data_IF_174802276800
#
_entry.id   IF_174802276800
#
_cell.length_a   1.000
_cell.length_b   1.000
_cell.length_c   1.000
_cell.angle_alpha   90.00
_cell.angle_beta   90.00
_cell.angle_gamma   90.00
#
_symmetry.space_group_name_H-M   'P 1'
#
loop_
_entity.id
_entity.type
_entity.pdbx_description
1 polymer ?
#
# COMPACT_ATOMS: atom_id res chain seq x y z
N UNK A 1 -29.23 -21.49 -34.53
CA UNK A 1 -30.16 -21.64 -33.88
C UNK A 1 -30.53 -22.53 -32.85
N UNK A 2 -29.56 -22.14 -31.69
CA UNK A 2 -30.35 -22.80 -30.04
C UNK A 2 -29.95 -21.89 -29.29
N UNK A 3 -30.29 -20.70 -28.86
CA UNK A 3 -30.30 -19.67 -28.06
C UNK A 3 -29.99 -20.37 -26.72
N UNK A 4 -28.66 -20.64 -26.55
CA UNK A 4 -28.74 -20.62 -24.93
C UNK A 4 -28.35 -18.81 -24.01
N UNK A 5 -29.44 -18.33 -23.62
CA UNK A 5 -29.60 -17.37 -23.14
C UNK A 5 -29.66 -17.58 -21.33
N UNK A 6 -28.26 -18.30 -21.40
CA UNK A 6 -28.03 -18.23 -20.19
C UNK A 6 -28.14 -16.93 -19.12
N UNK A 7 -29.78 -17.15 -18.40
CA UNK A 7 -29.68 -16.19 -17.52
C UNK A 7 -27.76 -16.27 -16.29
N UNK A 8 -26.88 -15.82 -16.63
CA UNK A 8 -26.39 -15.32 -15.71
C UNK A 8 -26.30 -14.60 -14.76
N UNK A 9 -26.33 -14.07 -13.93
CA UNK A 9 -25.78 -12.74 -12.82
C UNK A 9 -24.70 -12.46 -13.51
N UNK A 10 -24.50 -11.11 -14.13
CA UNK A 10 -23.43 -10.78 -14.86
C UNK A 10 -22.62 -10.51 -13.63
N UNK A 11 -21.35 -11.69 -13.54
CA UNK A 11 -20.42 -11.78 -13.22
C UNK A 11 -19.23 -10.60 -13.49
N UNK A 12 -18.17 -9.94 -12.71
CA UNK A 12 -17.80 -8.68 -12.61
C UNK A 12 -17.06 -8.94 -13.91
N UNK A 13 -16.52 -10.11 -15.32
CA UNK A 13 -16.14 -10.29 -15.66
C UNK A 13 -16.24 -9.67 -17.20
N UNK A 14 -17.49 -10.06 -17.65
CA UNK A 14 -18.26 -10.54 -18.67
C UNK A 14 -17.42 -9.30 -19.98
N UNK A 15 -16.82 -7.90 -19.62
CA UNK A 15 -16.69 -6.96 -20.45
C UNK A 15 -15.17 -6.87 -20.63
N UNK A 16 -14.17 -7.99 -20.43
CA UNK A 16 -12.78 -8.06 -20.65
C UNK A 16 -12.14 -9.29 -21.27
N UNK A 17 -13.34 -9.95 -21.73
CA UNK A 17 -12.58 -11.31 -22.41
C UNK A 17 -11.54 -10.96 -23.39
N UNK A 18 -11.39 -10.55 -24.15
CA UNK A 18 -10.58 -10.44 -25.42
C UNK A 18 -8.97 -9.88 -25.22
N UNK A 19 -9.15 -8.86 -23.52
CA UNK A 19 -7.51 -8.43 -23.34
C UNK A 19 -6.93 -9.82 -22.75
N UNK A 20 -8.70 -9.94 -21.58
CA UNK A 20 -7.88 -11.37 -20.69
C UNK A 20 -6.77 -12.59 -21.19
N UNK A 21 -7.38 -12.97 -22.72
CA UNK A 21 -7.04 -14.00 -23.41
C UNK A 21 -5.12 -13.70 -23.62
N UNK A 22 -4.81 -12.58 -23.89
CA UNK A 22 -3.24 -11.92 -23.85
C UNK A 22 -2.41 -12.42 -22.80
N UNK A 23 -3.25 -11.72 -21.76
CA UNK A 23 -2.88 -12.25 -20.25
C UNK A 23 -2.86 -13.14 -19.49
N UNK A 24 -3.79 -14.61 -19.97
CA UNK A 24 -3.88 -15.92 -19.70
C UNK A 24 -2.44 -16.43 -20.70
N UNK A 25 -2.18 -15.99 -21.84
CA UNK A 25 -1.04 -16.58 -22.85
C UNK A 25 0.38 -16.31 -22.01
N UNK A 26 0.25 -15.21 -21.54
CA UNK A 26 1.79 -14.74 -21.32
C UNK A 26 1.72 -15.04 -19.66
N UNK A 27 0.75 -15.16 -18.79
CA UNK A 27 1.05 -15.84 -17.27
C UNK A 27 0.99 -17.52 -17.60
N UNK A 28 0.39 -18.25 -18.19
CA UNK A 28 0.71 -19.37 -18.77
C UNK A 28 2.15 -19.66 -19.17
N UNK A 29 2.89 -18.75 -20.43
CA UNK A 29 4.13 -18.88 -20.22
C UNK A 29 5.30 -18.69 -19.30
N UNK A 30 4.76 -17.79 -18.28
CA UNK A 30 5.79 -17.88 -17.32
C UNK A 30 6.08 -18.99 -16.49
N UNK A 31 4.43 -19.80 -16.15
CA UNK A 31 4.96 -20.67 -15.12
C UNK A 31 5.29 -22.35 -15.67
N UNK A 32 4.85 -22.89 -17.16
CA UNK A 32 5.17 -23.76 -17.68
C UNK A 32 6.36 -23.48 -18.48
N UNK A 33 6.52 -22.46 -19.01
CA UNK A 33 7.36 -22.42 -20.30
C UNK A 33 7.20 -22.34 -21.54
N UNK A 34 8.48 -22.18 -22.46
CA UNK A 34 7.93 -21.87 -23.95
C UNK A 34 7.66 -23.65 -24.40
N UNK A 35 6.56 -24.29 -24.93
CA UNK A 35 6.69 -25.68 -25.52
C UNK A 35 8.25 -25.69 -26.31
N UNK A 36 9.13 -26.89 -26.46
CA UNK A 36 10.22 -26.93 -26.89
C UNK A 36 9.53 -27.25 -28.69
N UNK A 37 10.08 -26.45 -29.49
CA UNK A 37 9.52 -26.36 -31.21
C UNK A 37 10.46 -27.98 -31.23
N UNK A 38 9.63 -28.93 -31.59
CA UNK A 38 10.27 -30.27 -32.13
C UNK A 38 11.17 -29.97 -33.68
N UNK A 39 12.57 -29.74 -32.88
CA UNK A 39 13.37 -29.72 -34.48
C UNK A 39 13.65 -31.55 -35.31
N UNK A 40 13.08 -31.30 -36.60
CA UNK A 40 13.26 -31.96 -37.30
C UNK A 40 11.94 -33.10 -37.39
N UNK A 41 11.07 -32.86 -38.53
CA UNK A 41 10.11 -34.03 -38.85
C UNK A 41 10.76 -35.20 -39.78
N UNK A 42 11.92 -35.61 -39.78
CA UNK A 42 12.05 -36.53 -40.31
C UNK A 42 12.20 -38.40 -39.48
N UNK A 43 12.06 -37.56 -37.99
CA UNK A 43 12.12 -39.01 -37.64
C UNK A 43 11.29 -40.00 -36.50
N UNK A 44 9.22 -39.24 -37.11
CA UNK A 44 8.37 -40.18 -36.51
C UNK A 44 7.51 -40.58 -37.65
N UNK A 45 8.31 -42.14 -38.07
CA UNK A 45 7.63 -42.91 -38.98
C UNK A 45 7.69 -44.41 -38.24
N UNK A 46 7.37 -44.62 -36.94
CA UNK A 46 7.16 -45.93 -36.35
C UNK A 46 6.92 -46.26 -34.97
N UNK A 47 6.06 -45.98 -34.52
CA UNK A 47 5.74 -46.46 -33.27
C UNK A 47 4.55 -45.94 -32.64
N UNK A 48 2.73 -46.02 -32.58
CA UNK A 48 1.64 -45.89 -32.57
C UNK A 48 1.29 -47.16 -31.48
N UNK A 49 1.70 -47.28 -30.06
CA UNK A 49 1.14 -47.68 -28.87
C UNK A 49 0.51 -46.91 -28.74
N UNK A 50 -1.21 -47.16 -28.22
CA UNK A 50 -2.51 -46.53 -27.60
C UNK A 50 -2.43 -46.12 -26.00
N UNK A 51 -1.62 -47.09 -25.42
CA UNK A 51 -1.83 -47.19 -24.09
C UNK A 51 -0.39 -45.85 -23.69
N UNK A 52 0.21 -45.28 -24.29
CA UNK A 52 0.84 -44.11 -23.56
C UNK A 52 0.37 -42.76 -23.75
N UNK A 53 -0.81 -42.37 -24.04
CA UNK A 53 -1.75 -41.48 -24.31
C UNK A 53 -1.87 -40.74 -23.00
N UNK A 54 -1.15 -41.47 -21.69
CA UNK A 54 -2.02 -41.04 -20.26
C UNK A 54 -0.23 -40.64 -19.29
N UNK A 55 0.69 -40.96 -20.46
CA UNK A 55 1.58 -39.92 -19.83
C UNK A 55 1.28 -38.76 -20.26
N UNK A 56 1.15 -37.72 -19.58
CA UNK A 56 0.99 -36.41 -19.35
C UNK A 56 2.23 -35.87 -20.20
N UNK A 57 2.22 -35.52 -20.91
CA UNK A 57 3.20 -34.76 -21.55
C UNK A 57 3.91 -33.96 -20.54
N UNK A 58 5.01 -34.87 -20.23
CA UNK A 58 5.69 -33.95 -19.23
C UNK A 58 6.63 -32.62 -20.04
N UNK A 59 5.82 -32.06 -19.64
CA UNK A 59 5.90 -30.10 -19.98
C UNK A 59 7.49 -30.41 -18.85
N UNK A 60 8.89 -29.80 -19.51
CA UNK A 60 9.65 -29.10 -18.31
C UNK A 60 9.47 -28.16 -17.59
N UNK A 61 9.02 -27.93 -16.80
CA UNK A 61 8.46 -26.62 -15.83
C UNK A 61 9.29 -25.97 -15.46
N UNK A 62 9.53 -25.04 -16.72
CA UNK A 62 10.79 -23.72 -16.02
C UNK A 62 9.93 -22.44 -15.79
N UNK A 63 9.44 -22.18 -14.27
CA UNK A 63 9.45 -20.76 -14.00
C UNK A 63 10.26 -19.81 -14.46
N UNK A 64 9.55 -18.50 -14.66
CA UNK A 64 10.38 -17.49 -14.82
C UNK A 64 10.96 -17.11 -13.38
N UNK A 65 11.83 -16.45 -13.37
CA UNK A 65 12.11 -15.71 -11.80
C UNK A 65 11.78 -14.29 -11.85
N UNK A 66 11.75 -13.67 -10.77
CA UNK A 66 11.19 -12.27 -10.87
C UNK A 66 12.79 -11.39 -11.36
N UNK A 67 12.85 -9.95 -12.28
CA UNK A 67 14.04 -9.56 -12.22
C UNK A 67 14.96 -8.77 -11.30
N UNK A 68 13.78 -8.49 -9.80
CA UNK A 68 14.11 -8.11 -8.40
C UNK A 68 14.61 -8.64 -7.42
N UNK A 69 14.85 -9.93 -7.73
CA UNK A 69 15.18 -11.09 -7.18
C UNK A 69 17.08 -11.39 -7.72
N UNK A 70 16.93 -11.02 -8.78
CA UNK A 70 18.46 -11.15 -9.36
C UNK A 70 19.51 -9.60 -9.37
N UNK A 71 18.69 -8.51 -9.45
CA UNK A 71 18.87 -7.63 -8.63
C UNK A 71 19.76 -7.13 -7.48
N UNK A 72 18.32 -7.74 -6.69
CA UNK A 72 18.96 -7.89 -4.76
C UNK A 72 20.10 -8.69 -4.46
N UNK A 73 20.11 -10.15 -5.73
CA UNK A 73 21.28 -10.80 -5.14
C UNK A 73 23.00 -10.23 -5.91
N UNK A 74 22.98 -9.01 -6.82
CA UNK A 74 23.77 -8.62 -7.30
C UNK A 74 23.95 -7.47 -6.03
N UNK A 75 23.34 -6.41 -5.46
CA UNK A 75 23.46 -6.03 -4.31
C UNK A 75 23.97 -6.68 -3.09
N UNK A 76 23.55 -7.68 -2.74
CA UNK A 76 23.98 -8.71 -1.44
C UNK A 76 25.30 -9.27 -1.80
N UNK A 77 25.84 -9.05 -3.05
CA UNK A 77 27.29 -9.34 -3.15
C UNK A 77 28.24 -7.93 -3.30
N UNK A 78 27.62 -6.77 -3.56
CA UNK A 78 28.37 -5.55 -3.85
C UNK A 78 28.54 -5.64 -2.14
N UNK A 79 27.63 -5.91 -1.16
CA UNK A 79 27.39 -5.00 0.58
C UNK A 79 28.46 -6.10 0.67
N UNK A 80 28.59 -7.37 0.42
CA UNK A 80 29.84 -8.49 0.83
C UNK A 80 31.02 -7.94 0.75
N UNK A 81 31.36 -7.72 -0.49
CA UNK A 81 32.10 -6.95 -1.17
C UNK A 81 33.05 -6.33 -0.43
N UNK A 82 32.08 -5.03 -0.01
CA UNK A 82 31.80 -3.78 0.86
C UNK A 82 32.68 -3.77 2.02
N UNK A 83 31.73 -4.82 3.15
CA UNK A 83 32.02 -5.45 3.78
C UNK A 83 33.14 -6.15 3.92
N UNK A 84 33.33 -7.08 3.49
CA UNK A 84 35.07 -7.74 3.36
C UNK A 84 36.23 -6.60 3.56
N UNK A 85 36.13 -5.59 2.66
CA UNK A 85 37.11 -4.52 2.53
C UNK A 85 37.46 -3.52 3.63
N UNK A 86 36.62 -3.28 4.47
CA UNK A 86 36.28 -3.12 5.85
C UNK A 86 36.83 -3.62 6.77
N UNK A 87 36.42 -5.05 7.10
CA UNK A 87 37.25 -5.73 7.92
C UNK A 87 38.66 -6.36 8.32
N UNK A 88 39.53 -5.81 7.39
CA UNK A 88 40.81 -6.00 7.47
C UNK A 88 41.40 -4.38 7.66
N UNK A 89 40.35 -3.38 7.96
CA UNK A 89 41.14 -2.20 8.78
C UNK A 89 39.80 -1.89 10.20
N UNK A 90 38.87 -2.60 10.40
CA UNK A 90 38.67 -2.58 11.89
C UNK A 90 38.41 -3.58 12.49
N UNK A 91 37.83 -3.39 13.96
CA UNK A 91 37.46 -4.39 15.24
C UNK A 91 36.20 -5.04 15.17
N UNK A 92 36.42 -6.18 14.67
CA UNK A 92 35.55 -7.78 15.17
C UNK A 92 33.63 -7.36 14.99
N UNK A 93 33.11 -6.02 14.33
CA UNK A 93 31.52 -6.25 14.59
C UNK A 93 31.07 -6.39 12.81
N UNK A 94 30.07 -7.81 13.01
CA UNK A 94 29.23 -8.18 12.45
C UNK A 94 28.35 -7.26 11.22
N UNK A 95 28.87 -7.00 10.23
CA UNK A 95 27.75 -5.85 9.68
C UNK A 95 26.70 -6.22 9.40
N UNK A 96 25.56 -5.27 10.01
CA UNK A 96 23.68 -5.99 10.07
C UNK A 96 23.32 -4.93 8.65
N UNK A 97 22.58 -5.91 7.97
CA UNK A 97 22.11 -5.28 6.59
C UNK A 97 20.54 -5.31 7.08
N UNK A 98 19.72 -4.11 6.44
CA UNK A 98 18.07 -4.27 7.32
C UNK A 98 17.05 -4.22 5.52
N UNK A 99 17.06 -5.30 5.39
CA UNK A 99 15.97 -5.39 4.52
C UNK A 99 14.88 -4.75 4.64
N UNK A 100 14.41 -3.81 4.01
CA UNK A 100 12.71 -3.15 4.18
C UNK A 100 11.45 -3.61 2.99
N UNK A 101 10.21 -3.92 3.62
CA UNK A 101 9.23 -4.97 2.54
C UNK A 101 8.32 -3.90 2.97
N UNK A 102 6.91 -4.08 1.89
CA UNK A 102 5.52 -3.50 2.12
C UNK A 102 5.27 -4.33 3.00
N UNK A 103 5.20 -6.52 2.33
CA UNK A 103 4.09 -6.94 3.00
C UNK A 103 5.24 -8.15 3.97
N UNK A 104 4.51 -8.37 5.19
CA UNK A 104 4.81 -9.58 5.62
C UNK A 104 4.63 -11.12 4.77
N UNK A 105 4.28 -11.19 3.60
CA UNK A 105 3.97 -12.02 2.55
C UNK A 105 5.36 -11.91 1.57
N UNK A 106 5.47 -11.01 1.40
CA UNK A 106 7.06 -10.61 0.37
C UNK A 106 8.00 -10.93 1.39
N UNK A 107 8.35 -10.50 3.18
CA UNK A 107 9.13 -10.79 3.73
C UNK A 107 9.48 -12.31 3.56
N UNK A 108 8.45 -13.20 3.77
CA UNK A 108 8.34 -14.46 3.76
C UNK A 108 8.99 -15.33 2.58
N UNK A 109 8.35 -14.60 1.48
CA UNK A 109 9.08 -14.80 0.27
C UNK A 109 10.28 -14.52 -0.19
N UNK A 110 10.78 -13.17 0.41
CA UNK A 110 12.28 -13.01 0.05
C UNK A 110 13.03 -14.55 1.28
N UNK A 111 12.88 -14.58 2.79
CA UNK A 111 13.13 -15.26 3.27
C UNK A 111 13.47 -16.90 2.51
N UNK A 112 12.46 -16.82 1.65
CA UNK A 112 12.61 -18.39 1.44
C UNK A 112 13.35 -18.36 0.24
N UNK A 113 13.27 -16.94 -0.49
CA UNK A 113 14.52 -17.03 -2.12
C UNK A 113 16.15 -17.05 -1.31
N UNK A 114 16.30 -16.35 -0.23
CA UNK A 114 17.67 -16.32 0.28
C UNK A 114 18.02 -17.68 0.88
N UNK A 115 17.26 -18.31 1.48
CA UNK A 115 17.66 -20.02 2.01
C UNK A 115 17.37 -20.55 0.73
N UNK A 116 16.67 -21.09 -0.12
CA UNK A 116 17.01 -22.28 -1.31
C UNK A 116 17.44 -21.45 -2.59
N UNK A 117 17.34 -20.16 -3.19
CA UNK A 117 17.41 -19.74 -4.31
C UNK A 117 16.00 -19.74 -5.19
N UNK A 118 16.13 -19.13 -5.89
CA UNK A 118 14.92 -18.80 -6.93
C UNK A 118 14.10 -20.05 -7.73
N UNK A 119 14.81 -20.72 -8.47
CA UNK A 119 14.44 -21.75 -8.99
C UNK A 119 13.66 -23.22 -8.20
N UNK A 120 14.63 -23.33 -6.96
CA UNK A 120 14.18 -24.15 -6.03
C UNK A 120 12.76 -23.52 -5.79
N UNK A 121 12.69 -22.52 -5.52
CA UNK A 121 11.45 -21.83 -4.44
C UNK A 121 10.56 -21.71 -5.57
N UNK A 122 10.79 -21.84 -6.42
CA UNK A 122 9.59 -21.99 -7.81
C UNK A 122 8.88 -22.93 -7.85
N UNK A 123 10.15 -24.17 -8.24
CA UNK A 123 9.42 -25.09 -8.45
C UNK A 123 8.40 -26.06 -6.71
N UNK A 124 9.44 -25.43 -6.15
CA UNK A 124 8.13 -25.85 -4.82
C UNK A 124 7.15 -25.27 -4.37
N UNK A 125 6.75 -23.75 -4.91
CA UNK A 125 5.21 -23.05 -5.10
C UNK A 125 4.69 -23.86 -6.23
N UNK A 126 4.87 -24.53 -7.02
CA UNK A 126 4.65 -25.11 -8.59
C UNK A 126 4.31 -26.60 -7.99
N UNK A 127 4.95 -27.24 -7.11
CA UNK A 127 4.50 -28.36 -6.67
C UNK A 127 3.55 -28.79 -5.99
N UNK A 128 3.13 -27.61 -4.49
CA UNK A 128 2.44 -27.52 -3.74
C UNK A 128 1.57 -26.91 -4.35
N UNK A 129 1.28 -25.85 -5.45
CA UNK A 129 0.17 -25.42 -5.87
C UNK A 129 -1.08 -26.37 -6.54
N UNK A 130 0.15 -27.67 -7.85
CA UNK A 130 -0.62 -28.46 -8.14
C UNK A 130 -0.60 -29.53 -7.84
N UNK A 131 0.05 -29.93 -6.02
CA UNK A 131 0.24 -30.90 -5.82
C UNK A 131 0.63 -32.65 -6.75
N UNK A 132 1.60 -31.84 -7.16
CA UNK A 132 2.64 -32.84 -8.29
C UNK A 132 3.81 -32.79 -8.08
N UNK A 133 4.81 -33.73 -8.36
CA UNK A 133 6.24 -33.61 -8.08
C UNK A 133 7.18 -33.42 -9.37
N UNK A 134 8.05 -32.62 -9.85
CA UNK A 134 8.52 -32.01 -10.69
C UNK A 134 9.80 -32.54 -11.16
N UNK A 135 10.54 -33.24 -11.91
CA UNK A 135 11.82 -33.38 -11.73
C UNK A 135 12.21 -31.89 -12.75
N UNK A 136 13.35 -31.58 -11.56
CA UNK A 136 13.90 -30.41 -12.48
C UNK A 136 14.45 -30.12 -13.89
N UNK A 137 14.67 -29.46 -14.39
CA UNK A 137 14.88 -29.62 -16.08
C UNK A 137 16.28 -29.80 -16.41
N UNK A 138 16.82 -30.76 -16.95
CA UNK A 138 18.67 -30.79 -16.91
C UNK A 138 19.02 -29.21 -17.66
N UNK A 139 19.66 -28.69 -16.50
CA UNK A 139 20.78 -27.71 -16.64
C UNK A 139 21.68 -27.75 -18.00
N UNK A 140 21.19 -27.45 -18.92
CA UNK A 140 22.41 -27.15 -20.46
C UNK A 140 23.98 -26.87 -19.32
N UNK A 141 24.75 -27.99 -19.60
CA UNK A 141 26.37 -27.83 -19.46
C UNK A 141 27.01 -27.16 -20.97
N UNK A 142 27.68 -26.28 -20.69
CA UNK A 142 28.51 -25.46 -21.81
C UNK A 142 29.16 -26.17 -22.49
N UNK A 143 28.70 -26.68 -23.65
CA UNK A 143 29.90 -27.25 -24.39
C UNK A 143 30.31 -26.46 -25.08
N UNK A 144 31.56 -25.98 -25.43
CA UNK A 144 32.24 -24.76 -25.74
C UNK A 144 32.39 -25.61 -26.98
N UNK A 145 31.82 -25.02 -28.39
CA UNK A 145 31.63 -25.43 -29.61
C UNK A 145 32.80 -23.91 -30.64
N UNK A 146 33.70 -24.18 -30.85
CA UNK A 146 34.52 -23.18 -31.62
C UNK A 146 33.93 -23.29 -33.13
N UNK A 147 33.60 -22.49 -33.48
CA UNK A 147 33.87 -22.35 -35.08
C UNK A 147 32.91 -20.77 -35.25
N UNK A 148 33.59 -20.42 -36.09
CA UNK A 148 33.08 -19.20 -36.22
C UNK A 148 32.69 -18.85 -37.90
N UNK A 149 32.14 -17.72 -37.38
CA UNK A 149 31.54 -16.77 -39.00
C UNK A 149 31.26 -15.74 -38.65
N UNK A 150 31.81 -14.79 -39.66
CA UNK A 150 31.55 -13.40 -39.40
C UNK A 150 30.06 -12.55 -39.94
N UNK A 151 29.56 -11.99 -39.50
CA UNK A 151 28.31 -11.09 -40.54
C UNK A 151 27.87 -9.74 -39.19
N UNK A 152 28.48 -8.54 -39.81
CA UNK A 152 27.93 -7.09 -39.67
C UNK A 152 27.04 -6.38 -37.94
N UNK A 153 27.90 -5.62 -37.78
CA UNK A 153 27.06 -4.56 -36.98
C UNK A 153 26.58 -3.69 -37.44
N UNK A 154 25.07 -3.03 -37.02
CA UNK A 154 24.59 -1.77 -37.42
C UNK A 154 24.03 -1.59 -35.96
N UNK A 155 24.52 -0.55 -35.33
CA UNK A 155 23.85 0.33 -34.21
C UNK A 155 22.67 0.46 -33.49
N UNK A 156 23.23 0.78 -32.43
CA UNK A 156 22.64 1.67 -31.08
C UNK A 156 20.78 1.85 -30.71
N UNK A 157 20.59 1.85 -29.82
CA UNK A 157 20.79 2.39 -28.45
C UNK A 157 20.58 1.54 -27.39
N UNK A 158 21.17 1.30 -26.25
CA UNK A 158 20.29 1.20 -24.71
C UNK A 158 21.39 2.53 -23.69
N UNK A 159 20.50 3.35 -23.44
CA UNK A 159 20.99 4.15 -22.19
C UNK A 159 20.41 3.60 -21.08
N UNK A 160 20.73 2.91 -19.76
CA UNK A 160 20.42 2.59 -18.77
C UNK A 160 20.91 3.45 -17.65
N UNK A 161 20.32 4.62 -17.45
CA UNK A 161 20.98 5.57 -16.60
C UNK A 161 20.60 5.40 -15.44
N UNK A 162 22.00 4.88 -14.29
CA UNK A 162 22.03 5.22 -12.90
C UNK A 162 22.53 6.89 -12.45
N UNK A 163 21.54 7.40 -12.36
CA UNK A 163 21.82 8.87 -11.58
C UNK A 163 22.59 8.72 -10.00
N UNK A 164 24.06 8.48 -9.88
CA UNK A 164 24.73 8.93 -9.09
C UNK A 164 25.79 10.27 -9.23
N UNK A 165 24.89 11.55 -8.92
CA UNK A 165 25.85 12.84 -9.04
C UNK A 165 27.34 12.78 -8.00
N UNK A 166 27.91 13.18 -8.59
CA UNK A 166 28.70 13.58 -7.99
C UNK A 166 29.55 14.83 -8.79
N UNK A 167 29.96 15.92 -8.40
CA UNK A 167 30.94 16.92 -9.39
C UNK A 167 31.95 16.46 -10.28
N UNK A 168 31.91 16.96 -11.45
CA UNK A 168 33.37 16.36 -12.47
C UNK A 168 34.45 17.25 -11.60
N UNK A 169 35.83 16.63 -11.59
CA UNK A 169 37.19 17.53 -12.25
C UNK A 169 37.96 16.38 -12.59
N UNK A 170 37.91 17.42 -13.78
CA UNK A 170 38.95 16.82 -15.09
C UNK A 170 40.21 16.37 -14.42
N UNK A 171 41.03 15.91 -14.69
CA UNK A 171 41.81 15.48 -15.48
C UNK A 171 42.77 13.99 -16.51
N UNK A 172 43.54 14.11 -17.45
CA UNK A 172 43.56 12.99 -18.31
C UNK A 172 44.74 12.34 -17.65
N UNK A 173 44.85 10.84 -17.99
CA UNK A 173 45.45 9.91 -18.38
C UNK A 173 45.54 8.70 -18.62
N UNK A 174 46.34 8.39 -20.13
CA UNK A 174 46.21 7.30 -20.72
C UNK A 174 47.08 6.19 -19.79
N UNK A 175 46.47 4.76 -19.31
CA UNK A 175 46.87 3.49 -18.95
C UNK A 175 46.45 2.67 -19.67
N UNK A 176 47.01 2.13 -20.59
CA UNK A 176 46.98 0.98 -21.36
C UNK A 176 47.18 -0.32 -20.47
N UNK A 177 46.10 -0.74 -20.57
CA UNK A 177 46.43 -2.33 -19.47
C UNK A 177 46.37 -3.66 -20.52
N UNK A 178 47.70 -4.19 -20.42
CA UNK A 178 48.01 -5.29 -21.31
C UNK A 178 47.23 -6.64 -21.18
N UNK A 179 47.14 -7.26 -21.96
CA UNK A 179 46.18 -8.62 -21.54
C UNK A 179 47.38 -9.86 -21.20
N UNK A 180 47.16 -10.46 -20.40
CA UNK A 180 48.33 -11.53 -19.75
C UNK A 180 47.41 -12.86 -19.50
N UNK A 181 47.08 -13.62 -20.35
CA UNK A 181 46.73 -14.82 -20.23
C UNK A 181 47.81 -15.75 -18.73
N UNK A 182 47.58 -16.23 -18.16
CA UNK A 182 47.75 -17.49 -17.77
C UNK A 182 47.34 -18.07 -16.68
N UNK A 183 46.76 -19.43 -17.10
CA UNK A 183 46.37 -20.41 -16.36
C UNK A 183 46.48 -20.80 -14.76
N UNK A 184 45.39 -21.35 -14.49
CA UNK A 184 45.45 -22.28 -13.29
C UNK A 184 46.36 -23.02 -12.72
N UNK A 185 46.74 -23.43 -11.85
CA UNK A 185 47.07 -24.62 -10.96
C UNK A 185 46.05 -24.80 -9.53
N UNK A 186 45.10 -26.15 -9.47
CA UNK A 186 44.91 -26.32 -7.79
C UNK A 186 45.51 -26.49 -6.91
N UNK A 187 44.99 -26.65 -5.72
CA UNK A 187 45.50 -26.73 -3.99
C UNK A 187 46.30 -26.17 -3.50
N UNK A 188 45.47 -25.44 -2.54
CA UNK A 188 46.02 -26.02 -1.21
C UNK A 188 44.92 -25.07 -0.22
N UNK A 189 43.96 -25.64 0.86
CA UNK A 189 43.54 -25.08 1.96
C UNK A 189 44.44 -24.80 2.69
N UNK A 190 44.64 -23.52 3.17
CA UNK A 190 44.99 -23.07 4.58
C UNK A 190 44.37 -21.62 4.54
N UNK A 191 43.79 -21.94 5.85
CA UNK A 191 42.44 -21.26 7.09
C UNK A 191 42.89 -19.41 6.34
N UNK A 192 42.13 -18.89 5.84
CA UNK A 192 42.35 -17.52 6.15
C UNK A 192 40.88 -17.00 6.92
N UNK A 193 41.08 -16.55 7.91
CA UNK A 193 39.71 -15.78 8.48
C UNK A 193 38.66 -15.39 7.96
N UNK A 194 37.84 -16.29 8.48
CA UNK A 194 36.20 -16.78 8.16
C UNK A 194 35.46 -15.39 8.24
N UNK A 195 35.62 -14.71 6.86
CA UNK A 195 34.27 -13.08 7.30
C UNK A 195 33.40 -13.19 7.08
N UNK A 196 32.32 -13.74 8.44
CA UNK A 196 31.21 -13.80 8.51
C UNK A 196 30.68 -12.77 7.49
N UNK A 197 29.39 -13.58 6.89
CA UNK A 197 28.24 -12.82 5.92
C UNK A 197 27.32 -12.05 7.03
N UNK A 198 27.32 -10.86 6.29
CA UNK A 198 26.59 -9.57 7.15
C UNK A 198 25.54 -9.96 7.51
N UNK A 199 24.75 -10.11 8.60
CA UNK A 199 23.25 -10.14 9.36
C UNK A 199 22.48 -10.11 9.13
N UNK A 200 21.80 -10.70 7.95
CA UNK A 200 20.55 -9.75 7.47
C UNK A 200 19.34 -9.71 8.28
N UNK A 201 18.39 -8.80 8.57
CA UNK A 201 17.20 -8.43 9.16
C UNK A 201 16.32 -7.73 8.33
N UNK A 202 14.95 -8.87 7.77
CA UNK A 202 13.81 -8.50 7.05
C UNK A 202 13.35 -7.63 7.76
N UNK A 203 12.72 -6.85 7.86
CA UNK A 203 11.51 -5.60 8.46
C UNK A 203 10.25 -5.10 7.53
N UNK A 204 9.35 -5.27 7.89
CA UNK A 204 8.15 -4.56 7.30
C UNK A 204 8.12 -2.81 7.71
N UNK A 205 7.16 -2.11 6.72
CA UNK A 205 7.42 -1.00 6.85
C UNK A 205 6.48 -0.59 8.38
N UNK A 206 5.26 -1.39 8.23
CA UNK A 206 4.12 -1.12 9.34
C UNK A 206 3.94 -2.58 10.03
N UNK A 207 4.54 -2.99 10.68
CA UNK A 207 4.62 -4.01 11.69
C UNK A 207 3.64 -4.34 12.88
N UNK A 208 1.88 -4.79 11.87
CA UNK A 208 0.85 -5.01 12.95
C UNK A 208 0.03 -3.87 12.80
N UNK A 209 0.70 -2.40 12.07
CA UNK A 209 -0.09 -1.31 11.80
C UNK A 209 0.39 -0.14 12.78
N UNK A 210 1.52 -0.75 13.51
CA UNK A 210 2.38 0.44 14.11
C UNK A 210 3.01 1.27 13.60
N UNK A 211 2.97 2.53 13.41
CA UNK A 211 3.81 3.52 12.50
C UNK A 211 4.93 3.55 12.99
N UNK A 212 5.29 3.57 14.78
CA UNK A 212 6.92 3.57 14.89
C UNK A 212 7.49 2.24 15.39
N UNK A 213 7.04 0.96 14.87
CA UNK A 213 7.60 0.02 14.30
C UNK A 213 9.62 -0.08 13.72
N UNK A 214 9.30 1.10 12.78
CA UNK A 214 10.38 1.14 12.02
C UNK A 214 11.54 1.45 13.06
N UNK A 215 11.22 2.92 13.56
CA UNK A 215 12.23 3.22 14.35
C UNK A 215 13.15 2.70 15.59
N UNK A 216 11.97 2.06 15.96
CA UNK A 216 12.29 0.71 16.86
C UNK A 216 13.55 -0.25 16.67
N UNK A 217 12.83 -0.74 16.04
CA UNK A 217 13.93 -1.68 15.05
C UNK A 217 14.99 -1.01 14.87
N UNK A 218 15.11 0.06 13.70
CA UNK A 218 16.32 1.11 13.41
C UNK A 218 17.30 1.15 14.49
N UNK A 219 16.73 1.76 15.92
CA UNK A 219 17.64 1.76 16.88
C UNK A 219 18.10 0.56 17.73
N UNK A 220 17.51 -0.55 17.12
CA UNK A 220 17.86 -1.79 18.18
C UNK A 220 18.99 -2.48 17.27
N UNK A 221 18.54 -2.64 15.82
CA UNK A 221 19.47 -3.18 14.96
C UNK A 221 20.83 -2.39 14.71
N UNK A 222 20.90 -1.13 14.81
CA UNK A 222 21.59 -0.54 13.97
C UNK A 222 22.36 -0.67 12.67
N UNK A 223 21.20 -0.99 11.76
CA UNK A 223 21.82 -1.15 10.84
C UNK A 223 23.16 -0.09 10.06
N UNK A 224 24.03 -1.10 9.44
CA UNK A 224 24.88 -0.09 8.46
C UNK A 224 24.63 -0.19 6.86
N UNK A 225 23.82 -1.09 6.73
CA UNK A 225 23.20 -0.98 5.19
C UNK A 225 22.08 -1.49 5.25
N UNK A 226 21.07 -0.61 4.51
CA UNK A 226 19.42 -0.69 4.43
C UNK A 226 19.07 -0.81 2.68
N UNK A 227 18.54 -1.93 2.45
CA UNK A 227 17.71 -2.36 1.56
C UNK A 227 16.44 -1.85 1.16
N UNK A 228 16.09 -0.76 0.63
CA UNK A 228 14.62 -1.22 0.17
C UNK A 228 14.13 -1.58 -1.07
N UNK A 229 13.21 -2.52 -0.51
CA UNK A 229 13.10 -3.73 -1.68
C UNK A 229 11.48 -3.24 -2.33
N UNK A 230 10.81 -2.30 -1.56
CA UNK A 230 10.06 -1.48 -2.33
C UNK A 230 10.26 -0.21 -1.61
N UNK A 231 9.50 1.10 -2.52
CA UNK A 231 9.63 2.42 -2.17
C UNK A 231 8.74 2.95 -1.67
N UNK A 232 9.11 3.11 0.27
CA UNK A 232 8.01 4.18 0.82
C UNK A 232 8.78 5.59 0.93
N UNK A 233 8.00 6.48 0.84
CA UNK A 233 8.54 7.70 1.28
C UNK A 233 8.27 8.05 2.59
N UNK A 234 7.42 7.10 3.33
CA UNK A 234 7.40 7.72 4.70
C UNK A 234 8.42 7.64 5.35
N UNK A 235 9.36 5.92 4.93
CA UNK A 235 10.27 4.82 5.40
C UNK A 235 11.65 5.95 5.15
N UNK A 236 11.41 6.73 4.25
CA UNK A 236 12.88 7.14 3.95
C UNK A 236 13.09 8.61 4.48
N UNK A 237 11.97 9.47 4.83
CA UNK A 237 11.95 10.50 5.80
C UNK A 237 12.25 9.96 6.93
N UNK A 238 11.87 8.66 7.53
CA UNK A 238 12.43 8.42 9.37
C UNK A 238 14.18 7.76 8.92
N UNK A 239 14.37 7.27 7.69
CA UNK A 239 16.13 6.91 7.81
C UNK A 239 16.00 8.54 7.75
N UNK A 240 16.18 8.90 7.15
CA UNK A 240 16.65 10.76 7.19
C UNK A 240 16.74 10.87 8.86
N UNK A 241 15.65 11.10 9.19
CA UNK A 241 15.23 11.50 10.37
C UNK A 241 16.77 10.71 11.94
N UNK A 242 16.31 9.31 11.03
CA UNK A 242 17.75 7.90 12.29
C UNK A 242 18.79 8.66 11.87
N UNK A 243 19.29 9.15 10.94
CA UNK A 243 20.76 9.59 10.04
C UNK A 243 21.32 10.78 11.17
N UNK A 244 20.12 11.58 11.11
CA UNK A 244 20.34 13.21 12.14
C UNK A 244 20.31 12.47 13.62
N UNK A 245 19.22 11.74 14.05
CA UNK A 245 20.24 11.32 15.60
C UNK A 245 21.33 10.53 15.94
N UNK A 246 21.81 9.74 14.65
CA UNK A 246 23.28 9.42 14.83
C UNK A 246 24.15 9.70 14.26
N UNK A 247 24.82 10.31 14.15
CA UNK A 247 26.10 10.88 13.43
C UNK A 247 26.93 10.90 13.44
N UNK A 248 27.18 9.61 14.56
CA UNK A 248 28.15 9.13 14.73
C UNK A 248 28.73 7.82 13.56
N UNK A 249 28.01 7.72 12.85
CA UNK A 249 28.07 6.29 11.59
C UNK A 249 27.07 7.06 10.43
N UNK A 250 27.49 6.62 9.19
CA UNK A 250 26.86 6.67 7.89
C UNK A 250 26.40 5.47 7.25
N UNK A 251 25.25 5.19 7.24
CA UNK A 251 24.44 4.03 6.75
C UNK A 251 24.26 4.27 5.41
N UNK A 252 24.45 3.17 4.47
CA UNK A 252 24.31 3.19 3.13
C UNK A 252 22.60 2.75 2.78
N UNK A 253 21.96 3.62 2.08
CA UNK A 253 20.45 3.24 1.64
C UNK A 253 20.46 2.60 0.09
N UNK A 254 20.46 0.95 -0.34
CA UNK A 254 19.98 1.06 -1.73
C UNK A 254 18.99 1.10 -2.00
N UNK A 255 18.07 1.49 -2.99
CA UNK A 255 17.13 1.36 -3.33
C UNK A 255 16.46 0.26 -4.69
N UNK A 256 15.52 -0.29 -4.70
CA UNK A 256 15.27 -1.30 -5.89
C UNK A 256 13.75 -0.79 -6.57
N UNK A 257 13.66 -0.70 -7.54
CA UNK A 257 12.91 0.20 -8.62
C UNK A 257 12.64 -0.42 -9.99
N UNK A 258 11.47 -0.56 -10.32
CA UNK A 258 11.16 -0.57 -11.45
C UNK A 258 11.62 0.29 -12.59
N UNK A 259 12.34 0.35 -13.50
CA UNK A 259 12.42 1.64 -14.37
C UNK A 259 10.92 1.62 -15.21
N UNK A 260 10.52 2.63 -15.48
CA UNK A 260 9.34 3.17 -16.82
C UNK A 260 8.32 2.34 -15.80
N UNK A 261 8.38 2.10 -14.87
CA UNK A 261 7.14 0.85 -13.84
C UNK A 261 6.22 1.47 -13.66
N UNK A 262 4.64 1.42 -13.00
CA UNK A 262 3.40 1.39 -12.54
C UNK A 262 4.26 1.51 -10.49
N UNK A 263 5.29 0.89 -10.21
CA UNK A 263 5.62 1.15 -9.31
C UNK A 263 6.57 2.86 -9.07
N UNK A 264 7.46 2.79 -9.97
CA UNK A 264 8.51 4.19 -9.96
C UNK A 264 7.41 5.45 -10.44
N UNK A 265 6.30 4.95 -11.56
CA UNK A 265 5.29 6.53 -11.05
C UNK A 265 4.65 6.77 -9.73
N UNK A 266 4.25 5.16 -8.91
CA UNK A 266 3.01 5.63 -7.92
C UNK A 266 4.09 6.11 -6.83
N UNK A 267 5.50 5.89 -6.60
CA UNK A 267 6.22 6.90 -6.06
C UNK A 267 6.86 8.04 -6.10
N UNK A 268 6.86 8.76 -7.34
CA UNK A 268 7.34 10.00 -8.05
C UNK A 268 5.79 10.73 -8.08
N UNK A 269 4.38 10.33 -8.14
CA UNK A 269 3.57 10.53 -7.94
C UNK A 269 2.86 10.87 -6.65
N UNK A 270 3.41 10.24 -5.82
CA UNK A 270 3.22 10.67 -4.15
C UNK A 270 3.81 11.59 -3.60
N UNK A 271 5.33 11.66 -4.55
CA UNK A 271 6.15 12.86 -4.09
C UNK A 271 5.45 14.50 -4.84
N UNK A 272 5.14 13.89 -6.20
CA UNK A 272 4.62 15.55 -6.45
C UNK A 272 3.15 15.80 -6.07
N UNK A 273 2.51 14.95 -5.90
CA UNK A 273 1.06 15.16 -4.96
C UNK A 273 1.34 16.19 -3.68
N UNK A 274 2.58 15.51 -2.81
CA UNK A 274 3.21 16.35 -1.92
C UNK A 274 3.25 17.78 -1.44
N UNK A 275 4.68 17.63 -2.55
CA UNK A 275 5.00 19.10 -3.11
C UNK A 275 3.74 20.14 -3.62
N UNK A 276 2.94 19.91 -4.34
CA UNK A 276 1.84 20.74 -4.38
C UNK A 276 1.09 21.14 -3.34
N UNK A 277 0.95 19.94 -2.54
CA UNK A 277 0.02 19.80 -1.45
C UNK A 277 0.52 21.26 -0.38
N UNK A 278 1.94 21.04 -0.50
CA UNK A 278 2.37 22.03 0.66
C UNK A 278 2.37 23.72 -0.57
N UNK A 279 3.19 23.55 -1.64
CA UNK A 279 2.94 24.58 -2.21
C UNK A 279 1.30 25.67 -2.47
N UNK A 280 0.15 25.35 -2.18
CA UNK A 280 -0.95 25.06 -2.15
C UNK A 280 -0.96 25.83 -0.79
N UNK A 281 -0.40 25.19 0.54
CA UNK A 281 -0.75 25.51 1.67
C UNK A 281 0.00 26.91 1.94
N UNK A 282 1.14 26.70 1.67
CA UNK A 282 2.17 28.05 1.49
C UNK A 282 1.95 29.24 0.57
N UNK A 283 0.84 29.58 -0.38
CA UNK A 283 -0.23 30.48 -1.04
C UNK A 283 -1.12 30.58 -0.47
N UNK A 284 -1.75 29.88 0.35
CA UNK A 284 -3.07 30.03 1.23
C UNK A 284 -2.86 30.58 2.06
N UNK A 285 -1.26 30.37 3.01
CA UNK A 285 -0.62 30.99 3.84
C UNK A 285 -0.64 32.69 4.21
N UNK A 286 0.54 32.38 2.40
CA UNK A 286 0.61 33.89 2.56
C UNK A 286 -0.42 35.03 2.16
N UNK A 287 -1.80 34.26 1.57
CA UNK A 287 -3.10 35.13 1.49
C UNK A 287 -4.21 35.36 2.27
N UNK A 288 -4.55 34.23 3.22
CA UNK A 288 -5.18 34.59 4.04
C UNK A 288 -4.54 35.12 5.56
N UNK A 289 -4.92 36.43 5.58
CA UNK A 289 -5.34 37.09 6.98
C UNK A 289 -5.77 36.22 7.78
N UNK A 290 -4.98 35.85 8.65
CA UNK A 290 -5.76 34.71 10.00
C UNK A 290 -5.67 36.16 11.15
N UNK A 291 -6.78 36.28 11.93
CA UNK A 291 -6.74 36.78 12.71
C UNK A 291 -6.00 36.32 14.00
N UNK A 292 -5.64 36.83 15.04
CA UNK A 292 -4.95 36.51 15.93
C UNK A 292 -5.41 35.86 16.91
N UNK A 293 -6.64 35.91 17.34
CA UNK A 293 -7.67 35.20 18.09
C UNK A 293 -7.78 33.64 17.55
N UNK A 294 -7.14 33.26 16.63
CA UNK A 294 -7.31 32.12 16.01
C UNK A 294 -6.38 31.08 16.43
N UNK A 295 -5.49 31.13 16.51
CA UNK A 295 -4.67 30.38 17.18
C UNK A 295 -4.83 29.58 18.61
N UNK A 296 -5.85 30.13 19.54
CA UNK A 296 -6.59 29.09 20.53
C UNK A 296 -5.63 29.06 21.48
N UNK A 297 -4.20 30.46 21.47
CA UNK A 297 -4.23 31.10 23.04
C UNK A 297 -4.78 32.05 23.89
N UNK A 298 -6.06 32.75 22.87
CA UNK A 298 -6.95 33.39 23.84
C UNK A 298 -7.69 32.97 24.05
N UNK A 299 -8.61 33.00 25.65
CA UNK A 299 -9.78 32.28 26.01
C UNK A 299 -10.72 32.69 25.52
N UNK A 300 -10.75 33.82 24.93
CA UNK A 300 -11.88 34.72 23.72
C UNK A 300 -11.86 33.75 22.65
N UNK A 301 -12.63 32.53 22.27
CA UNK A 301 -12.81 31.96 21.26
C UNK A 301 -14.31 32.57 20.95
N UNK A 302 -14.39 33.64 19.92
CA UNK A 302 -15.74 33.86 19.71
C UNK A 302 -16.78 33.22 18.80
N UNK A 303 -15.71 31.93 18.20
CA UNK A 303 -16.65 30.56 17.44
C UNK A 303 -17.29 29.64 18.22
N UNK A 304 -17.05 30.10 19.90
CA UNK A 304 -18.09 29.34 21.34
C UNK A 304 -18.71 30.30 21.68
N UNK A 305 -18.80 31.68 21.32
CA UNK A 305 -19.42 32.58 21.47
C UNK A 305 -21.08 31.49 21.24
N UNK A 306 -21.70 31.31 22.34
CA UNK A 306 -23.22 31.04 22.23
C UNK A 306 -23.90 32.50 21.60
N UNK A 307 -24.52 32.44 20.56
CA UNK A 307 -25.55 33.25 20.12
C UNK A 307 -26.62 33.33 20.56
N UNK A 308 -26.85 33.85 22.17
CA UNK A 308 -27.93 33.52 23.29
C UNK A 308 -28.79 34.83 22.76
N UNK A 309 -28.40 35.61 21.83
CA UNK A 309 -29.25 36.59 21.45
C UNK A 309 -30.29 36.44 20.67
N UNK A 310 -31.09 35.26 20.44
CA UNK A 310 -32.70 34.75 19.96
C UNK A 310 -32.46 33.50 19.89
N UNK A 311 -33.39 32.76 21.39
CA UNK A 311 -34.32 31.77 20.54
C UNK A 311 -35.42 32.77 20.42
N UNK A 312 -35.74 32.47 18.94
CA UNK A 312 -37.25 33.18 17.91
C UNK A 312 -38.60 32.37 18.96
N UNK A 313 -38.70 32.84 20.13
CA UNK A 313 -40.02 32.69 20.78
C UNK A 313 -41.03 33.64 20.53
N UNK A 314 -41.05 33.41 19.54
CA UNK A 314 -42.41 34.39 18.37
C UNK A 314 -43.69 33.38 19.28
N UNK A 315 -43.66 33.36 20.29
CA UNK A 315 -44.88 33.15 21.53
C UNK A 315 -45.50 34.30 22.56
N UNK A 316 -46.40 34.80 21.85
CA UNK A 316 -47.10 36.09 22.39
C UNK A 316 -46.87 36.22 23.80
N UNK A 317 -46.27 36.92 23.92
CA UNK A 317 -46.12 38.48 25.18
C UNK A 317 -47.10 38.81 25.92
N UNK A 318 -48.01 38.22 25.78
CA UNK A 318 -48.95 38.82 26.87
C UNK A 318 -48.72 40.28 27.76
N UNK A 319 -48.73 41.25 27.58
CA UNK A 319 -48.18 42.41 27.90
C UNK A 319 -49.30 42.55 29.36
N UNK A 320 -49.60 42.10 29.93
CA UNK A 320 -50.75 42.44 31.42
C UNK A 320 -50.66 41.83 32.47
N UNK A 321 -49.19 41.17 32.80
CA UNK A 321 -49.28 40.72 34.47
C UNK A 321 -47.65 42.08 34.84
N UNK A 322 -47.66 42.31 35.61
CA UNK A 322 -46.69 43.27 36.44
C UNK A 322 -45.73 42.25 36.63
N UNK A 323 -44.19 43.08 36.36
CA UNK A 323 -43.54 42.98 37.52
C UNK A 323 -42.35 41.98 38.14
N UNK A 324 -41.91 40.67 37.33
CA UNK A 324 -41.29 40.07 37.21
C UNK A 324 -40.43 39.52 36.20
N UNK A 325 -38.84 40.01 36.28
CA UNK A 325 -38.05 39.65 35.03
C UNK A 325 -38.14 38.27 34.59
N UNK A 326 -39.02 37.29 33.69
CA UNK A 326 -38.71 36.39 33.87
C UNK A 326 -37.35 35.08 34.00
N UNK A 327 -37.10 34.78 34.74
CA UNK A 327 -35.70 33.99 34.50
C UNK A 327 -35.97 33.32 33.10
N UNK A 328 -34.64 33.17 32.28
CA UNK A 328 -34.41 32.86 31.03
C UNK A 328 -34.54 31.14 31.37
N UNK A 329 -35.82 30.71 30.93
CA UNK A 329 -35.59 29.11 30.82
C UNK A 329 -34.82 28.78 29.69
N UNK A 330 -33.94 28.34 30.22
CA UNK A 330 -32.97 27.59 28.84
C UNK A 330 -33.89 26.25 28.56
N UNK A 331 -33.81 26.44 27.25
CA UNK A 331 -34.54 25.14 26.54
C UNK A 331 -33.52 24.16 26.38
N UNK A 332 -33.53 22.95 27.16
CA UNK A 332 -32.52 22.00 27.06
C UNK A 332 -33.10 20.68 25.89
N UNK A 333 -32.28 20.14 25.59
CA UNK A 333 -32.74 18.82 24.23
C UNK A 333 -32.07 17.68 24.91
N UNK A 334 -32.95 16.73 25.23
CA UNK A 334 -32.00 15.73 25.20
C UNK A 334 -31.83 14.63 23.32
N UNK A 335 -30.35 14.38 23.30
CA UNK A 335 -30.00 13.85 22.15
C UNK A 335 -28.73 12.52 22.64
N UNK A 336 -29.29 11.64 21.65
CA UNK A 336 -28.65 10.42 21.51
C UNK A 336 -27.18 9.99 21.34
N UNK A 337 -26.67 10.16 21.83
CA UNK A 337 -24.94 9.63 22.04
C UNK A 337 -24.42 9.44 20.36
N UNK A 338 -24.96 8.54 19.61
CA UNK A 338 -24.65 7.83 18.53
C UNK A 338 -24.68 9.52 17.63
N UNK A 339 -25.61 10.35 17.77
CA UNK A 339 -26.21 10.89 17.20
C UNK A 339 -25.28 12.40 16.94
N UNK A 340 -24.15 12.62 17.76
CA UNK A 340 -23.20 13.22 17.83
C UNK A 340 -21.91 13.51 16.79
N UNK A 341 -22.07 11.79 15.74
CA UNK A 341 -21.22 11.92 14.23
C UNK A 341 -21.74 12.84 13.83
N UNK A 342 -23.09 13.93 13.66
CA UNK A 342 -23.20 14.68 12.50
C UNK A 342 -23.33 15.67 13.22
N UNK A 343 -23.53 17.01 12.15
CA UNK A 343 -22.99 18.34 12.66
C UNK A 343 -24.72 19.12 13.76
N UNK A 344 -25.43 18.55 13.44
CA UNK A 344 -26.94 18.97 13.98
C UNK A 344 -26.44 19.26 15.50
N UNK A 345 -26.45 18.29 16.16
CA UNK A 345 -26.22 18.55 17.72
C UNK A 345 -24.81 19.70 18.20
N UNK A 346 -23.84 20.37 17.61
CA UNK A 346 -23.27 21.33 17.30
C UNK A 346 -23.83 22.78 16.92
N UNK A 347 -24.48 22.65 15.86
CA UNK A 347 -25.56 23.53 15.90
C UNK A 347 -26.53 23.89 16.69
N UNK A 348 -27.26 22.96 17.09
CA UNK A 348 -27.97 23.58 18.12
C UNK A 348 -27.61 23.89 19.60
N UNK A 349 -26.20 23.65 19.70
CA UNK A 349 -25.41 23.89 21.25
C UNK A 349 -24.99 25.65 20.73
N UNK A 350 -24.95 25.89 19.46
CA UNK A 350 -24.50 27.24 19.10
C UNK A 350 -25.31 28.26 18.68
N UNK A 351 -26.41 27.49 18.86
CA UNK A 351 -27.68 28.52 18.72
C UNK A 351 -27.82 28.81 20.52
N UNK A 352 -27.26 28.77 21.39
CA UNK A 352 -27.57 28.73 23.30
C UNK A 352 -28.63 27.64 23.97
N UNK A 353 -28.66 26.50 22.87
CA UNK A 353 -29.79 25.65 23.53
C UNK A 353 -28.61 24.50 24.46
N UNK A 354 -29.37 24.54 25.49
CA UNK A 354 -28.63 23.65 26.14
C UNK A 354 -29.05 22.13 25.84
N UNK A 355 -27.93 21.51 25.32
CA UNK A 355 -28.25 19.61 25.24
C UNK A 355 -27.05 18.88 26.31
N UNK A 356 -28.33 17.69 26.27
CA UNK A 356 -27.89 17.00 27.06
C UNK A 356 -27.57 15.46 26.60
N UNK A 357 -26.65 15.19 26.42
CA UNK A 357 -26.26 13.41 25.99
C UNK A 357 -26.55 12.38 26.75
N UNK A 358 -27.42 11.64 26.02
CA UNK A 358 -28.27 10.38 27.14
C UNK A 358 -28.04 9.16 25.81
N UNK A 359 -27.90 8.15 26.26
CA UNK A 359 -28.25 7.09 25.52
C UNK A 359 -29.52 6.55 25.57
N UNK A 360 -30.25 7.12 24.06
CA UNK A 360 -31.47 6.50 23.84
C UNK A 360 -31.66 4.98 23.09
N UNK A 361 -32.88 4.80 23.58
CA UNK A 361 -33.11 3.17 23.49
C UNK A 361 -34.19 3.69 21.66
N UNK A 362 -34.91 4.89 22.27
CA UNK A 362 -36.03 4.89 20.83
C UNK A 362 -35.43 6.77 20.72
N UNK A 363 -35.58 6.66 19.60
CA UNK A 363 -35.54 8.07 18.95
C UNK A 363 -33.76 8.32 19.07
N UNK A 364 -33.60 9.75 18.19
CA UNK A 364 -31.90 10.62 18.60
C UNK A 364 -32.51 11.74 18.82
N UNK A 365 -33.27 12.29 19.09
CA UNK A 365 -34.19 13.68 20.29
C UNK A 365 -35.49 14.22 20.41
N UNK A 366 -35.12 14.41 21.98
CA UNK A 366 -35.98 14.45 22.96
C UNK A 366 -36.45 16.02 22.88
N UNK A 367 -37.28 16.25 22.41
CA UNK A 367 -37.40 17.73 22.37
C UNK A 367 -38.40 18.58 23.32
N UNK A 368 -39.55 17.45 24.09
CA UNK A 368 -40.01 17.86 25.15
C UNK A 368 -40.73 16.38 25.50
N UNK A 369 -41.15 15.89 26.71
CA UNK A 369 -41.83 14.87 27.55
C UNK A 369 -42.52 14.12 26.52
N UNK A 370 -43.52 14.83 25.17
CA UNK A 370 -44.04 14.35 24.40
C UNK A 370 -43.20 13.73 23.28
N UNK A 371 -42.15 14.42 23.01
CA UNK A 371 -42.12 14.90 22.00
C UNK A 371 -41.18 14.04 21.10
N UNK A 372 -41.07 12.91 20.40
CA UNK A 372 -39.79 12.26 20.15
C UNK A 372 -39.35 12.26 18.41
N UNK A 373 -38.21 12.77 18.02
CA UNK A 373 -37.61 13.15 16.80
C UNK A 373 -36.91 12.17 16.43
N UNK A 374 -37.08 11.02 15.47
CA UNK A 374 -36.26 10.20 14.53
C UNK A 374 -35.38 11.16 13.70
N UNK A 375 -34.19 10.98 13.24
CA UNK A 375 -33.20 12.24 12.25
C UNK A 375 -33.08 11.02 11.57
N UNK A 376 -33.70 11.40 9.70
CA UNK A 376 -32.95 10.27 8.67
C UNK A 376 -32.64 10.88 7.20
N UNK A 377 -31.11 10.65 6.66
CA UNK A 377 -31.01 10.65 5.33
C UNK A 377 -31.71 10.15 4.47
N UNK A 378 -32.02 10.44 3.27
CA UNK A 378 -32.47 9.87 2.00
C UNK A 378 -32.07 8.17 1.76
N UNK A 379 -30.91 8.39 1.75
CA UNK A 379 -30.26 6.97 1.63
C UNK A 379 -30.55 5.81 2.82
N UNK A 380 -30.24 6.49 4.03
CA UNK A 380 -31.29 5.79 5.30
C UNK A 380 -32.51 5.30 5.25
N UNK A 381 -33.56 6.81 4.71
CA UNK A 381 -34.70 6.30 4.63
C UNK A 381 -34.85 5.22 3.51
N UNK A 382 -34.43 5.31 2.46
CA UNK A 382 -34.94 3.93 1.33
C UNK A 382 -34.15 2.58 1.69
N UNK A 383 -32.73 2.56 2.37
CA UNK A 383 -32.34 1.47 3.07
C UNK A 383 -33.26 0.81 4.21
N UNK A 384 -33.70 1.78 4.96
CA UNK A 384 -34.72 1.38 6.38
C UNK A 384 -36.38 1.19 5.42
N UNK A 385 -37.03 1.59 4.60
CA UNK A 385 -38.11 1.00 3.81
C UNK A 385 -38.30 -0.27 3.48
N UNK A 386 -36.79 -0.46 2.11
CA UNK A 386 -36.47 -1.79 1.59
C UNK A 386 -36.48 -2.96 2.63
N UNK A 387 -35.43 -2.22 3.57
CA UNK A 387 -35.01 -3.58 5.18
C UNK A 387 -36.30 -3.66 6.20
N UNK A 388 -37.53 -2.79 5.99
CA UNK A 388 -38.71 -2.71 6.47
C UNK A 388 -37.91 -2.15 8.16
N UNK A 389 -37.18 -2.05 8.55
CA UNK A 389 -36.19 -1.30 9.99
C UNK A 389 -37.04 -0.40 10.19
N UNK A 390 -37.46 0.95 9.24
CA UNK A 390 -38.26 2.20 9.70
C UNK A 390 -39.28 1.69 10.84
N UNK A 391 -40.60 0.68 10.06
CA UNK A 391 -41.56 0.34 10.55
C UNK A 391 -41.65 0.08 11.73
N UNK A 392 -40.65 -0.95 12.34
CA UNK A 392 -40.01 -1.05 13.68
C UNK A 392 -39.86 0.18 14.51
N UNK A 393 -38.83 0.86 14.07
CA UNK A 393 -38.54 2.25 15.13
C UNK A 393 -39.71 2.82 15.08
N UNK A 394 -40.50 3.29 13.55
CA UNK A 394 -42.34 4.18 13.62
C UNK A 394 -42.87 3.18 15.03
N UNK A 395 -42.89 2.32 15.00
CA UNK A 395 -44.13 1.78 16.05
C UNK A 395 -42.78 1.39 16.97
N UNK A 396 -42.28 2.07 17.04
CA UNK A 396 -41.46 1.48 18.72
C UNK A 396 -41.75 2.71 19.42
N UNK A 397 -41.44 4.33 18.83
CA UNK A 397 -41.44 5.61 18.94
C UNK A 397 -42.79 6.03 19.43
N UNK A 398 -43.99 5.37 18.75
CA UNK A 398 -45.48 5.60 18.97
C UNK A 398 -46.13 4.74 19.83
N UNK A 399 -45.36 3.78 20.62
CA UNK A 399 -45.84 2.94 21.91
C UNK A 399 -45.33 4.11 23.15
N UNK A 400 -44.00 4.71 23.51
CA UNK A 400 -43.28 5.32 24.00
C UNK A 400 -43.50 6.96 24.07
N UNK A 401 -43.99 7.04 22.75
CA UNK A 401 -44.45 9.04 22.92
C UNK A 401 -45.37 9.52 22.39
N UNK A 402 -46.16 10.13 22.86
CA UNK A 402 -47.71 10.93 22.16
C UNK A 402 -47.40 10.80 20.91
N UNK A 403 -46.22 12.10 20.38
CA UNK A 403 -45.84 12.66 19.11
C UNK A 403 -44.52 12.40 19.15
N UNK A 404 -44.68 11.08 18.12
CA UNK A 404 -43.49 10.92 17.18
C UNK A 404 -43.34 11.36 16.29
N UNK A 405 -42.06 12.18 15.84
CA UNK A 405 -41.51 12.46 14.50
C UNK A 405 -40.63 11.70 13.52
N UNK A 406 -40.74 12.18 12.52
CA UNK A 406 -39.66 11.94 11.45
C UNK A 406 -39.22 12.66 11.14
N UNK A 407 -37.72 13.91 10.87
CA UNK A 407 -36.96 13.89 10.56
C UNK A 407 -36.51 13.87 9.21
N UNK A 408 -36.82 14.32 8.00
CA UNK A 408 -36.22 14.09 6.37
C UNK A 408 -35.57 15.54 5.98
N UNK A 409 -34.26 14.61 5.60
CA UNK A 409 -33.34 15.64 5.61
C UNK A 409 -33.24 15.46 3.74
N UNK A 410 -33.39 16.66 3.05
CA UNK A 410 -33.72 16.47 1.66
C UNK A 410 -32.03 17.27 1.07
N UNK A 411 -31.05 17.18 0.29
CA UNK A 411 -30.35 17.85 -0.57
C UNK A 411 -31.11 19.02 -1.68
N UNK A 412 -31.13 20.06 -1.51
CA UNK A 412 -31.22 20.93 -2.21
C UNK A 412 -31.04 20.68 -3.45
N UNK A 413 -29.84 20.40 -3.57
CA UNK A 413 -29.72 20.17 -5.31
C UNK A 413 -29.93 18.94 -5.76
N UNK A 414 -30.29 18.16 -5.28
CA UNK A 414 -31.01 16.37 -5.81
C UNK A 414 -32.39 16.55 -6.12
N UNK A 415 -33.26 16.76 -6.75
CA UNK A 415 -33.98 16.32 -7.30
C UNK A 415 -34.56 14.84 -6.50
N UNK A 416 -35.78 14.92 -5.52
CA UNK A 416 -36.10 13.68 -5.28
C UNK A 416 -37.81 13.39 -5.50
N UNK A 417 -37.29 12.18 -6.38
CA UNK A 417 -38.72 11.43 -7.27
C UNK A 417 -38.93 10.10 -6.66
N UNK A 418 -39.58 9.87 -5.87
CA UNK A 418 -39.98 8.58 -5.40
C UNK A 418 -40.08 7.68 -6.91
N UNK A 419 -39.07 6.66 -7.02
CA UNK A 419 -39.31 5.98 -8.23
C UNK A 419 -39.89 4.55 -7.99
#
# INVERSE_FOLDING_TARGET
MCDWVCSRSLSRYDCLLDAAETLFLVAKQRVLGRPREKTDPDKEKNKTDPDKEKEIELLDVDPEPSPKWMALTEVLKEINVTAKVKLEGSTGGTDKLLILVEDNRICEQIKQYLTLGAKAMLLRLYERAFNCRVRPAPVPVPQEKVEGEEEEEDGEMKESYTLSQRPASDDANDIKLEVVDTMEPEKEESCSIDAQPPMIVIHTFKKYGDPLALSRTLREVRPRFVLMYDADMAAVRRLEVYQSEHSEFQFQVFFLMYGGSVEEQAYLTSLRREKEAFDYLIKQKASMVVPEDQDGLSEDCSELSRDASKPDMAAGSNTRKGGHPARPQTTSVIVDMREFRSELPALIHKRGIEIEPVTLQVGDYILTPEICVERKSVSDLIGSLNSGRLYNQALAMTRYYAKPMLLIEFDQNKPFALQ
#
